data_IF_804510793170
#
_entry.id   IF_804510793170
#
_cell.length_a   1.000
_cell.length_b   1.000
_cell.length_c   1.000
_cell.angle_alpha   90.00
_cell.angle_beta   90.00
_cell.angle_gamma   90.00
#
_symmetry.space_group_name_H-M   'P 1'
#
loop_
_entity.id
_entity.type
_entity.pdbx_description
1 polymer ?
#
# COMPACT_ATOMS: atom_id res chain seq x y z
N UNK A 1 20.43 -23.15 11.10
CA UNK A 1 19.97 -22.58 9.47
C UNK A 1 18.43 -22.04 9.59
N UNK A 2 18.66 -20.78 10.01
CA UNK A 2 17.32 -20.02 10.46
C UNK A 2 16.28 -19.49 8.88
N UNK A 3 16.86 -18.96 8.34
CA UNK A 3 16.57 -18.68 7.00
C UNK A 3 15.29 -19.55 6.32
N UNK A 4 16.12 -20.70 5.94
CA UNK A 4 15.61 -21.82 5.63
C UNK A 4 14.39 -22.37 6.49
N UNK A 5 14.58 -22.65 7.25
CA UNK A 5 12.85 -22.88 8.10
C UNK A 5 11.93 -22.35 7.78
N UNK A 6 12.43 -20.92 8.14
CA UNK A 6 11.20 -19.92 7.44
C UNK A 6 10.74 -20.15 6.23
N UNK A 7 11.18 -20.02 5.23
CA UNK A 7 11.32 -20.53 3.45
C UNK A 7 10.93 -21.60 3.77
N UNK A 8 10.71 -22.69 4.56
CA UNK A 8 10.21 -24.15 4.40
C UNK A 8 8.82 -23.89 4.60
N UNK A 9 8.60 -23.35 6.34
CA UNK A 9 7.16 -23.08 6.89
C UNK A 9 6.28 -22.10 5.53
N UNK A 10 7.24 -21.10 5.14
CA UNK A 10 6.13 -20.11 4.21
C UNK A 10 5.80 -20.70 3.18
N UNK A 11 6.61 -21.62 2.53
CA UNK A 11 6.06 -22.46 1.27
C UNK A 11 4.94 -23.20 1.51
N UNK A 12 5.04 -23.91 2.45
CA UNK A 12 3.82 -24.63 2.68
C UNK A 12 2.51 -23.94 2.87
N UNK A 13 2.42 -22.72 3.81
CA UNK A 13 1.52 -21.68 4.10
C UNK A 13 1.07 -21.31 2.79
N UNK A 14 1.66 -20.88 2.34
CA UNK A 14 1.64 -20.40 0.73
C UNK A 14 0.59 -21.59 -0.49
N UNK A 15 1.37 -22.83 -0.43
CA UNK A 15 0.38 -24.07 -0.90
C UNK A 15 -0.61 -24.01 -0.30
N UNK A 16 -1.03 -24.08 0.79
CA UNK A 16 -2.20 -24.62 1.35
C UNK A 16 -3.37 -23.56 0.84
N UNK A 17 -2.50 -22.09 1.09
CA UNK A 17 -3.60 -21.26 0.85
C UNK A 17 -4.12 -21.54 -0.86
N UNK A 18 -3.07 -21.56 -1.58
CA UNK A 18 -3.30 -21.80 -3.33
C UNK A 18 -4.13 -22.35 -3.57
N UNK A 19 -4.22 -23.81 -2.79
CA UNK A 19 -5.48 -24.56 -3.24
C UNK A 19 -6.33 -24.18 -2.83
N UNK A 20 -6.56 -23.39 -1.48
CA UNK A 20 -8.18 -22.86 -1.22
C UNK A 20 -8.52 -21.83 -1.48
N UNK A 21 -7.24 -20.82 -2.70
CA UNK A 21 -7.51 -19.35 -3.70
C UNK A 21 -7.74 -20.24 -4.86
N UNK A 22 -7.74 -20.92 -5.49
CA UNK A 22 -7.62 -21.44 -6.85
C UNK A 22 -9.72 -22.57 -7.13
N UNK A 23 -9.43 -23.00 -5.90
CA UNK A 23 -10.88 -23.93 -5.09
C UNK A 23 -11.69 -22.56 -5.59
N UNK A 24 -11.62 -21.14 -4.50
CA UNK A 24 -12.62 -20.26 -4.03
C UNK A 24 -12.73 -19.55 -5.95
N UNK A 25 -12.02 -19.46 -6.81
CA UNK A 25 -11.70 -18.40 -7.81
C UNK A 25 -13.21 -18.55 -8.29
N UNK A 26 -13.18 -19.80 -9.03
CA UNK A 26 -14.73 -20.46 -9.59
C UNK A 26 -16.23 -19.81 -8.99
N UNK A 27 -15.93 -20.16 -7.50
CA UNK A 27 -16.97 -19.80 -7.18
C UNK A 27 -17.45 -18.48 -7.07
N UNK A 28 -16.36 -17.86 -6.81
CA UNK A 28 -16.70 -16.64 -7.07
C UNK A 28 -16.88 -15.71 -8.79
N UNK A 29 -16.70 -16.53 -9.28
CA UNK A 29 -16.28 -16.14 -10.77
C UNK A 29 -17.81 -16.54 -11.11
N UNK A 30 -18.16 -17.41 -11.06
CA UNK A 30 -19.70 -17.65 -11.52
C UNK A 30 -20.80 -16.75 -10.70
N UNK A 31 -20.59 -17.05 -9.19
CA UNK A 31 -21.48 -16.10 -8.39
C UNK A 31 -21.65 -14.55 -9.22
N UNK A 32 -20.16 -13.94 -9.37
CA UNK A 32 -20.73 -12.89 -10.20
C UNK A 32 -21.13 -12.74 -11.57
N UNK A 33 -20.80 -13.79 -12.15
CA UNK A 33 -21.56 -13.67 -13.51
C UNK A 33 -23.12 -14.26 -13.55
N UNK A 34 -23.72 -15.18 -12.37
CA UNK A 34 -24.84 -15.67 -12.20
C UNK A 34 -25.41 -14.39 -12.09
N UNK A 35 -25.05 -13.03 -10.87
CA UNK A 35 -25.87 -12.19 -10.42
C UNK A 35 -25.84 -11.29 -11.48
N UNK A 36 -24.99 -11.17 -12.44
CA UNK A 36 -25.36 -10.44 -13.54
C UNK A 36 -26.24 -10.64 -14.46
N UNK A 37 -26.46 -11.99 -14.56
CA UNK A 37 -27.46 -12.87 -15.67
C UNK A 37 -28.85 -12.44 -14.73
N UNK A 38 -29.20 -12.99 -13.86
CA UNK A 38 -30.19 -12.75 -12.89
C UNK A 38 -30.87 -11.44 -12.78
N UNK A 39 -30.16 -10.68 -12.96
CA UNK A 39 -30.20 -9.43 -12.69
C UNK A 39 -30.91 -8.82 -11.62
N UNK A 40 -29.24 -9.38 -10.29
CA UNK A 40 -29.75 -9.76 -8.88
C UNK A 40 -29.23 -8.16 -8.56
N UNK A 41 -28.22 -7.40 -9.64
CA UNK A 41 -28.14 -6.08 -9.05
C UNK A 41 -28.77 -5.39 -8.27
N UNK A 42 -28.02 -4.73 -7.39
CA UNK A 42 -28.67 -3.71 -6.36
C UNK A 42 -29.23 -2.23 -7.47
N UNK A 43 -30.55 -1.77 -7.25
CA UNK A 43 -30.66 -0.44 -7.73
C UNK A 43 -29.29 0.84 -7.77
N UNK A 44 -29.65 0.87 -9.31
CA UNK A 44 -28.85 1.83 -9.12
C UNK A 44 -28.86 3.09 -8.92
N UNK A 45 -27.90 3.58 -8.02
CA UNK A 45 -27.19 4.37 -7.27
C UNK A 45 -27.72 5.80 -7.87
N UNK A 46 -28.38 6.72 -6.86
CA UNK A 46 -28.74 8.12 -7.60
C UNK A 46 -27.62 8.67 -8.03
N UNK A 47 -26.45 8.75 -6.87
CA UNK A 47 -25.53 9.45 -7.43
C UNK A 47 -24.24 9.33 -8.14
N UNK A 48 -23.87 9.91 -9.18
CA UNK A 48 -23.16 9.97 -9.95
C UNK A 48 -21.02 9.30 -9.13
N UNK A 49 -20.92 7.88 -9.51
CA UNK A 49 -19.82 7.34 -9.71
C UNK A 49 -18.43 8.12 -10.16
N UNK A 50 -17.53 8.26 -10.06
CA UNK A 50 -16.55 8.82 -10.64
C UNK A 50 -15.84 8.11 -11.43
N UNK A 51 -15.83 8.16 -12.86
CA UNK A 51 -14.93 6.91 -13.60
C UNK A 51 -13.51 7.30 -13.75
N UNK A 52 -12.95 8.29 -13.76
CA UNK A 52 -11.70 8.26 -13.95
C UNK A 52 -11.05 8.87 -12.54
N UNK A 53 -9.63 8.38 -12.17
CA UNK A 53 -9.05 8.82 -11.10
C UNK A 53 -8.70 10.57 -10.87
N UNK A 54 -8.95 11.17 -10.34
CA UNK A 54 -8.44 12.25 -10.02
C UNK A 54 -6.94 12.96 -10.08
N UNK A 55 -7.12 13.63 -10.99
CA UNK A 55 -5.59 13.95 -11.44
C UNK A 55 -4.52 14.30 -10.92
N UNK A 56 -3.27 13.60 -10.94
CA UNK A 56 -2.28 13.71 -9.89
C UNK A 56 -1.91 15.23 -8.92
N UNK A 57 -2.18 15.09 -7.96
CA UNK A 57 -1.70 16.06 -6.83
C UNK A 57 -0.80 15.24 -5.87
N UNK A 58 0.24 15.92 -5.55
CA UNK A 58 0.46 15.79 -4.16
C UNK A 58 -0.17 16.16 -2.77
N UNK A 59 -0.39 14.91 -2.40
CA UNK A 59 -1.21 14.98 -1.33
C UNK A 59 -1.01 16.16 0.02
N UNK A 60 0.68 15.88 0.04
CA UNK A 60 1.58 16.41 1.12
C UNK A 60 2.17 16.52 0.73
N UNK A 61 3.52 17.74 0.97
CA UNK A 61 4.76 17.36 1.39
C UNK A 61 5.59 18.68 2.43
N UNK A 62 6.44 18.42 2.96
CA UNK A 62 7.21 19.17 3.81
C UNK A 62 8.40 18.54 4.79
N UNK A 63 9.63 19.17 5.22
CA UNK A 63 10.24 18.98 5.91
C UNK A 63 9.51 18.18 7.28
N UNK A 64 10.55 16.96 7.46
CA UNK A 64 10.36 16.18 8.89
C UNK A 64 11.55 15.45 9.33
N UNK A 65 11.56 15.67 10.37
CA UNK A 65 13.08 15.12 11.33
C UNK A 65 12.99 13.30 11.28
N UNK A 66 13.52 12.47 10.27
CA UNK A 66 13.30 11.07 10.77
C UNK A 66 14.59 10.61 11.49
N UNK A 67 14.52 10.04 12.26
CA UNK A 67 15.30 9.29 13.07
C UNK A 67 16.21 7.67 12.76
N UNK A 68 17.44 7.87 12.55
CA UNK A 68 17.88 6.55 11.61
C UNK A 68 18.52 5.71 12.73
N UNK A 69 18.07 4.43 12.49
CA UNK A 69 18.47 3.53 13.54
C UNK A 69 19.71 3.04 13.96
N UNK A 70 20.06 2.89 11.95
CA UNK A 70 21.79 2.79 11.98
C UNK A 70 22.72 3.55 12.60
N UNK A 71 22.50 4.98 12.34
CA UNK A 71 23.46 5.76 12.91
C UNK A 71 23.29 6.59 14.09
N UNK A 72 21.99 6.16 14.81
CA UNK A 72 21.62 6.89 16.26
C UNK A 72 20.91 8.54 16.00
N UNK A 73 21.13 8.86 14.73
CA UNK A 73 20.99 10.62 14.36
C UNK A 73 19.72 10.46 13.90
N UNK A 74 19.33 12.01 13.88
CA UNK A 74 18.14 12.65 13.24
C UNK A 74 18.62 13.46 12.58
N UNK A 75 17.82 13.09 11.12
CA UNK A 75 17.90 13.79 9.63
C UNK A 75 16.82 14.63 9.05
N UNK A 76 17.19 15.78 8.71
CA UNK A 76 15.66 16.23 8.51
C UNK A 76 15.76 15.71 6.73
N UNK A 77 14.75 15.68 6.70
CA UNK A 77 13.86 14.66 5.08
C UNK A 77 12.54 15.56 4.53
N UNK A 78 12.76 15.87 3.42
CA UNK A 78 11.52 15.86 3.07
C UNK A 78 11.11 14.83 2.08
N UNK A 79 9.58 15.01 3.01
CA UNK A 79 8.25 13.98 2.79
C UNK A 79 7.75 14.81 1.76
N UNK A 80 7.13 13.63 1.03
CA UNK A 80 6.08 13.71 -0.23
C UNK A 80 5.02 12.73 -0.26
N UNK A 81 4.10 12.94 -0.42
CA UNK A 81 2.92 11.70 -0.34
C UNK A 81 1.91 12.35 -1.53
N UNK A 82 2.50 11.47 -2.73
CA UNK A 82 1.75 11.32 -3.93
C UNK A 82 0.22 10.91 -3.74
N UNK A 83 -0.09 10.80 -4.71
CA UNK A 83 -1.75 10.29 -4.89
C UNK A 83 -2.01 8.93 -4.81
N UNK A 84 -1.10 7.93 -4.47
CA UNK A 84 -1.09 6.94 -4.20
C UNK A 84 -0.25 6.63 -2.75
N UNK A 85 -0.81 7.54 -1.74
CA UNK A 85 -0.71 7.55 -0.55
C UNK A 85 0.45 6.91 -0.10
N UNK A 86 1.51 6.14 -0.79
CA UNK A 86 2.95 5.99 -0.53
C UNK A 86 4.03 7.37 0.12
N UNK A 87 4.36 6.86 2.03
CA UNK A 87 5.24 8.20 2.30
C UNK A 87 6.64 8.09 1.85
N UNK A 88 6.99 8.88 0.92
CA UNK A 88 8.19 9.08 0.80
C UNK A 88 9.42 9.81 1.00
N UNK A 89 10.69 9.49 1.66
CA UNK A 89 11.47 10.68 2.09
C UNK A 89 12.82 10.72 1.37
N UNK A 90 13.08 11.92 0.73
CA UNK A 90 14.04 12.39 -0.05
C UNK A 90 14.92 13.32 1.16
N UNK A 91 16.30 13.35 0.26
CA UNK A 91 17.21 13.86 1.40
C UNK A 91 17.34 15.40 1.60
N UNK A 92 16.51 16.22 0.59
CA UNK A 92 15.94 17.85 0.68
C UNK A 92 15.33 17.37 -0.81
N UNK A 93 14.38 18.60 -0.87
CA UNK A 93 13.22 18.98 -1.51
C UNK A 93 14.18 19.20 -2.93
N UNK A 94 15.49 19.79 -2.84
CA UNK A 94 15.87 19.80 -4.35
C UNK A 94 16.42 18.38 -4.88
N UNK A 95 16.16 17.45 -4.11
CA UNK A 95 16.58 16.33 -4.55
C UNK A 95 15.05 15.06 -5.13
N UNK A 96 14.12 15.63 -4.56
CA UNK A 96 12.95 15.34 -4.72
C UNK A 96 12.93 16.07 -5.73
N UNK A 97 13.08 17.23 -6.45
CA UNK A 97 12.66 18.42 -7.90
C UNK A 97 13.30 17.62 -8.61
N UNK A 98 14.24 17.56 -8.41
CA UNK A 98 15.39 16.63 -9.25
C UNK A 98 14.95 15.32 -10.20
N UNK A 99 13.95 14.78 -9.72
CA UNK A 99 13.53 13.40 -9.56
C UNK A 99 14.59 12.51 -9.01
N UNK A 100 15.41 12.72 -7.89
CA UNK A 100 16.32 11.40 -7.63
C UNK A 100 15.01 10.42 -7.03
N UNK A 101 15.93 9.66 -6.59
CA UNK A 101 15.36 8.03 -5.98
C UNK A 101 15.03 8.66 -4.14
N UNK A 102 13.99 8.13 -3.52
CA UNK A 102 13.60 8.95 -2.26
C UNK A 102 14.86 7.83 -1.73
N UNK A 103 15.05 7.73 -0.39
CA UNK A 103 15.66 7.04 0.75
C UNK A 103 15.05 5.91 1.48
N UNK A 104 14.01 6.37 1.39
CA UNK A 104 12.96 5.67 2.20
C UNK A 104 11.91 5.44 1.24
N UNK A 105 11.22 4.63 1.07
CA UNK A 105 9.22 4.57 0.82
C UNK A 105 8.52 3.43 1.36
N UNK A 106 7.56 3.86 2.52
CA UNK A 106 6.56 3.81 3.17
C UNK A 106 5.26 3.18 2.61
N UNK A 107 4.26 1.86 2.29
CA UNK A 107 3.25 1.82 2.09
C UNK A 107 2.87 1.80 3.88
N UNK A 108 1.98 2.52 4.16
CA UNK A 108 1.32 2.52 5.72
C UNK A 108 0.33 1.06 5.68
N UNK A 109 -0.21 0.56 4.74
CA UNK A 109 -0.59 -0.95 5.24
C UNK A 109 -0.61 -1.46 6.79
N UNK A 110 -1.40 -1.91 7.57
CA UNK A 110 -1.28 -2.39 9.20
C UNK A 110 -0.64 -1.11 10.02
N UNK A 111 -0.18 -0.30 9.52
CA UNK A 111 0.67 0.86 10.58
C UNK A 111 0.01 1.88 11.67
N UNK A 112 0.10 1.73 12.78
CA UNK A 112 -0.38 3.13 13.37
C UNK A 112 0.63 3.84 13.88
N UNK A 113 -0.39 5.32 13.78
CA UNK A 113 0.38 6.51 14.02
C UNK A 113 0.44 6.86 15.48
N UNK A 114 1.95 6.98 16.16
CA UNK A 114 1.76 7.40 17.70
C UNK A 114 2.51 8.48 17.82
N UNK A 115 1.94 9.60 18.71
CA UNK A 115 1.75 10.80 19.13
C UNK A 115 2.91 11.09 20.65
N UNK A 116 3.13 10.15 21.33
CA UNK A 116 4.24 10.44 22.40
C UNK A 116 5.05 8.76 22.19
N UNK A 117 6.26 9.16 23.04
CA UNK A 117 6.82 8.28 23.03
C UNK A 117 6.78 7.46 24.82
N UNK A 118 6.02 7.78 25.42
CA UNK A 118 5.27 7.14 26.64
C UNK A 118 4.10 5.99 26.14
#
# INVERSE_FOLDING_TARGET
NRREMITGRTRRVMRDFGDLYEQQYAVALFNVVRFEIEGGGGGQSQLLHRKDPLAGRNIFSGNLFQYLEENRKWRNRFVSVPSGYTINLYESKSAHDRGLHSKVSIDCAGYKALTSME
#
